data_IF_051290756112
#
_entry.id   IF_051290756112
#
_cell.length_a   1.000
_cell.length_b   1.000
_cell.length_c   1.000
_cell.angle_alpha   90.00
_cell.angle_beta   90.00
_cell.angle_gamma   90.00
#
_symmetry.space_group_name_H-M   'P 1'
#
loop_
_entity.id
_entity.type
_entity.pdbx_description
1 polymer ?
#
# COMPACT_ATOMS: atom_id res chain seq x y z
N UNK A 1 -56.93 -3.98 29.16
CA UNK A 1 -57.19 -4.60 28.53
C UNK A 1 -55.78 -4.88 28.12
N UNK A 2 -54.53 -5.53 28.95
CA UNK A 2 -53.22 -5.66 28.03
C UNK A 2 -52.99 -6.55 26.96
N UNK A 3 -52.76 -6.30 25.82
CA UNK A 3 -52.30 -7.85 25.06
C UNK A 3 -50.72 -7.40 24.69
N UNK A 4 -49.29 -7.93 25.60
CA UNK A 4 -48.54 -8.04 25.47
C UNK A 4 -48.06 -9.15 24.09
N UNK A 5 -47.94 -8.87 22.94
CA UNK A 5 -47.42 -9.71 22.12
C UNK A 5 -45.71 -9.99 22.11
N UNK A 6 -45.67 -11.07 22.82
CA UNK A 6 -44.27 -11.63 22.67
C UNK A 6 -43.46 -12.31 21.55
N UNK A 7 -42.44 -11.06 21.20
CA UNK A 7 -41.52 -11.72 20.07
C UNK A 7 -40.86 -12.74 20.35
N UNK A 8 -41.56 -14.05 19.92
CA UNK A 8 -40.09 -14.94 19.80
C UNK A 8 -38.81 -14.90 19.26
N UNK A 9 -38.07 -14.60 20.96
CA UNK A 9 -36.48 -14.70 19.83
C UNK A 9 -36.04 -15.82 19.33
N UNK A 10 -36.26 -16.21 17.98
CA UNK A 10 -35.26 -17.44 17.02
C UNK A 10 -33.64 -17.04 17.45
N UNK A 11 -33.58 -17.72 18.51
CA UNK A 11 -32.51 -18.12 18.55
C UNK A 11 -31.39 -18.84 17.19
N UNK A 12 -30.89 -18.43 16.27
CA UNK A 12 -30.14 -18.46 15.27
C UNK A 12 -29.03 -19.15 15.98
N UNK A 13 -29.34 -20.56 16.25
CA UNK A 13 -28.49 -21.83 16.26
C UNK A 13 -27.60 -21.53 15.58
N UNK A 14 -26.41 -21.18 15.37
CA UNK A 14 -25.32 -21.16 14.37
C UNK A 14 -24.69 -22.67 14.53
N UNK A 15 -25.47 -23.60 13.58
CA UNK A 15 -24.53 -24.69 13.41
C UNK A 15 -23.39 -24.60 13.75
N UNK A 16 -22.13 -24.96 13.97
CA UNK A 16 -20.46 -24.72 13.79
C UNK A 16 -20.56 -24.97 12.24
N UNK A 17 -20.25 -24.03 11.40
CA UNK A 17 -19.79 -24.73 10.12
C UNK A 17 -18.73 -25.53 9.91
N UNK A 18 -18.71 -26.43 9.31
CA UNK A 18 -18.14 -27.78 8.86
C UNK A 18 -16.12 -26.61 8.90
N UNK A 19 -15.14 -27.42 9.91
CA UNK A 19 -13.89 -27.01 9.78
C UNK A 19 -13.41 -26.76 8.52
N UNK A 20 -12.89 -25.81 7.81
CA UNK A 20 -12.12 -25.18 6.81
C UNK A 20 -10.66 -25.47 6.95
N UNK A 21 -9.86 -26.23 6.26
CA UNK A 21 -8.76 -26.61 5.84
C UNK A 21 -8.03 -25.04 5.88
N UNK A 22 -6.88 -24.89 6.34
CA UNK A 22 -5.69 -23.48 5.87
C UNK A 22 -5.39 -23.83 4.25
N UNK A 23 -5.56 -22.92 3.90
CA UNK A 23 -4.49 -22.84 2.58
C UNK A 23 -3.30 -22.36 3.00
N UNK A 24 -2.33 -22.77 2.01
CA UNK A 24 -0.86 -21.99 1.98
C UNK A 24 -0.97 -20.90 2.82
N UNK A 25 -0.15 -20.65 3.86
CA UNK A 25 0.09 -19.49 3.82
C UNK A 25 1.10 -18.68 3.18
N UNK A 26 0.79 -17.34 2.57
CA UNK A 26 1.29 -16.45 2.32
C UNK A 26 1.91 -15.48 2.60
N UNK A 27 3.02 -15.66 2.52
CA UNK A 27 3.71 -13.77 3.71
C UNK A 27 3.72 -12.79 2.62
N UNK A 28 3.10 -11.78 2.94
CA UNK A 28 3.44 -10.16 2.28
C UNK A 28 4.64 -10.49 2.61
N UNK A 29 5.44 -10.53 1.60
CA UNK A 29 7.34 -10.29 1.46
C UNK A 29 7.07 -8.75 1.57
N UNK A 30 7.71 -7.80 2.27
CA UNK A 30 7.95 -6.95 2.08
C UNK A 30 9.30 -7.13 1.65
N UNK A 31 10.30 -6.20 0.87
CA UNK A 31 11.18 -6.21 0.35
C UNK A 31 12.13 -6.86 0.56
N UNK A 32 12.77 -8.11 0.16
CA UNK A 32 14.15 -8.65 0.53
C UNK A 32 14.85 -8.40 1.09
N UNK A 33 15.07 -6.99 1.46
CA UNK A 33 16.36 -6.15 2.06
C UNK A 33 15.71 -5.41 2.92
N UNK A 34 16.36 -4.66 3.63
CA UNK A 34 16.10 -3.82 4.65
C UNK A 34 17.57 -3.03 5.63
N UNK A 35 17.38 -1.79 5.79
CA UNK A 35 18.42 -1.46 6.07
C UNK A 35 18.71 -1.18 7.24
N UNK A 36 20.22 -1.76 7.64
CA UNK A 36 20.36 -2.01 9.06
C UNK A 36 19.84 -0.73 9.98
N UNK A 37 19.88 -0.51 11.22
CA UNK A 37 19.03 -0.43 12.07
C UNK A 37 17.54 0.33 11.63
N UNK A 38 16.91 -0.19 10.26
CA UNK A 38 15.24 -0.53 10.65
C UNK A 38 14.61 -1.22 11.18
N UNK A 39 13.36 -1.20 10.99
CA UNK A 39 12.57 -2.09 11.49
C UNK A 39 12.27 -3.18 10.36
N UNK A 40 12.13 -4.02 10.78
CA UNK A 40 11.77 -5.44 9.31
C UNK A 40 10.24 -5.67 10.36
N UNK A 41 9.17 -5.46 9.12
CA UNK A 41 7.77 -6.40 9.36
C UNK A 41 7.84 -7.61 8.28
N UNK A 42 7.84 -8.92 8.59
CA UNK A 42 6.97 -9.90 8.24
C UNK A 42 5.73 -9.96 8.49
N UNK A 43 4.79 -10.00 7.18
CA UNK A 43 3.26 -10.49 7.60
C UNK A 43 3.10 -11.64 7.09
N UNK A 44 2.37 -12.81 8.02
CA UNK A 44 1.68 -14.31 7.02
C UNK A 44 0.44 -14.43 7.11
N UNK A 45 0.08 -14.36 5.86
CA UNK A 45 -1.67 -14.16 5.86
C UNK A 45 -2.07 -15.64 5.62
N UNK A 46 -2.44 -16.48 6.28
CA UNK A 46 -3.93 -17.11 6.11
C UNK A 46 -5.11 -17.24 6.29
N UNK A 47 -6.24 -17.97 5.81
CA UNK A 47 -7.51 -18.05 6.79
C UNK A 47 -8.01 -19.73 7.09
N UNK A 48 -8.86 -20.00 8.16
CA UNK A 48 -8.85 -21.18 8.73
C UNK A 48 -10.49 -20.97 9.29
N UNK A 49 -10.84 -22.10 9.42
CA UNK A 49 -12.14 -22.20 10.33
C UNK A 49 -11.97 -23.08 11.35
N UNK A 50 -11.69 -23.19 12.18
CA UNK A 50 -11.59 -22.19 13.77
C UNK A 50 -10.63 -21.20 12.86
N UNK A 51 -10.37 -19.69 13.32
CA UNK A 51 -9.03 -19.12 13.17
C UNK A 51 -7.58 -19.50 13.81
N UNK A 52 -6.40 -19.04 12.44
CA UNK A 52 -5.55 -20.11 13.08
C UNK A 52 -4.72 -18.97 13.86
N UNK A 53 -3.63 -19.83 14.94
CA UNK A 53 -2.67 -19.29 15.80
C UNK A 53 -1.08 -19.23 14.53
N UNK A 54 -0.52 -17.61 15.02
CA UNK A 54 0.71 -17.90 14.12
C UNK A 54 2.16 -17.84 15.12
N UNK A 55 2.89 -18.71 14.64
CA UNK A 55 4.11 -18.71 15.06
C UNK A 55 5.44 -18.24 14.33
N UNK A 56 6.91 -18.22 14.37
CA UNK A 56 7.68 -17.99 13.67
C UNK A 56 9.22 -18.43 14.43
N UNK A 57 9.61 -18.91 13.43
CA UNK A 57 11.03 -19.05 13.53
C UNK A 57 11.95 -19.02 12.75
N UNK A 58 13.30 -19.16 12.86
CA UNK A 58 14.34 -18.85 12.02
C UNK A 58 15.00 -20.23 11.69
N UNK A 59 15.90 -20.33 10.31
CA UNK A 59 16.36 -21.15 10.13
C UNK A 59 17.18 -21.42 10.84
N UNK A 60 17.68 -23.23 10.67
CA UNK A 60 18.58 -23.94 11.82
C UNK A 60 17.93 -23.92 13.04
N UNK A 61 16.79 -23.40 12.95
CA UNK A 61 16.68 -23.54 14.59
C UNK A 61 17.17 -22.05 15.52
N UNK A 62 17.61 -21.53 14.62
CA UNK A 62 18.21 -20.24 15.72
C UNK A 62 17.01 -19.52 16.84
N UNK A 63 17.59 -18.79 17.77
CA UNK A 63 16.75 -17.96 18.13
C UNK A 63 16.44 -16.59 17.14
N UNK A 64 15.45 -16.21 16.89
CA UNK A 64 14.52 -15.21 16.78
C UNK A 64 15.50 -13.93 17.31
N UNK A 65 15.97 -12.88 16.71
CA UNK A 65 16.17 -11.99 17.33
C UNK A 65 15.63 -11.27 18.85
N UNK A 66 16.79 -10.77 19.56
CA UNK A 66 16.13 -10.33 20.68
C UNK A 66 15.24 -9.21 20.94
N UNK A 67 15.53 -8.63 19.62
CA UNK A 67 14.38 -7.49 19.46
C UNK A 67 12.98 -7.75 19.13
N UNK A 68 13.01 -9.22 18.65
CA UNK A 68 12.05 -9.48 17.70
C UNK A 68 10.46 -9.65 18.55
N UNK A 69 9.62 -9.09 18.23
CA UNK A 69 7.95 -8.87 18.28
C UNK A 69 6.95 -9.78 17.42
N UNK A 70 6.53 -11.03 18.10
CA UNK A 70 5.67 -12.09 17.20
C UNK A 70 3.66 -11.17 18.29
N UNK A 71 3.09 -11.15 16.87
CA UNK A 71 1.78 -11.26 17.22
C UNK A 71 1.38 -12.65 16.67
N UNK A 72 1.01 -13.02 17.45
CA UNK A 72 0.31 -14.64 17.83
C UNK A 72 -1.23 -14.80 16.64
N UNK A 73 -1.83 -13.16 16.79
CA UNK A 73 -2.94 -13.29 16.30
C UNK A 73 -3.43 -12.68 14.74
N UNK A 74 -2.09 -12.16 14.41
CA UNK A 74 -2.26 -11.75 13.23
C UNK A 74 -0.95 -11.71 12.27
N UNK A 75 -0.53 -12.71 12.67
CA UNK A 75 0.66 -13.39 12.12
C UNK A 75 1.75 -12.68 11.62
N UNK A 76 1.74 -11.11 12.24
CA UNK A 76 2.98 -10.13 12.43
C UNK A 76 4.20 -10.28 13.46
N UNK A 77 5.41 -10.79 12.79
CA UNK A 77 6.49 -10.79 13.24
C UNK A 77 7.60 -9.10 12.88
N UNK A 78 7.65 -8.35 13.99
CA UNK A 78 8.29 -6.82 13.95
C UNK A 78 9.87 -7.18 14.84
N UNK A 79 10.95 -6.95 14.14
CA UNK A 79 12.12 -6.56 14.54
C UNK A 79 13.09 -5.04 14.60
N UNK A 80 12.64 -4.81 15.48
CA UNK A 80 13.19 -3.03 15.52
C UNK A 80 14.72 -2.89 15.47
N UNK A 81 15.28 -2.38 14.78
CA UNK A 81 16.71 -2.00 14.89
C UNK A 81 17.57 -3.02 14.28
N UNK A 82 17.35 -3.54 12.99
CA UNK A 82 17.71 -5.05 12.19
C UNK A 82 19.43 -4.70 12.19
N UNK A 83 20.19 -5.86 12.22
CA UNK A 83 21.81 -5.67 12.00
C UNK A 83 21.88 -6.90 11.09
N UNK A 84 23.05 -6.97 10.37
CA UNK A 84 23.45 -7.86 9.31
C UNK A 84 23.62 -9.54 10.00
N UNK A 85 23.51 -9.62 11.13
CA UNK A 85 23.26 -10.69 11.94
C UNK A 85 21.92 -11.58 12.03
N UNK A 86 20.93 -10.32 11.58
CA UNK A 86 19.26 -10.92 11.58
C UNK A 86 19.01 -11.33 10.24
N UNK A 87 20.09 -11.70 9.18
CA UNK A 87 19.73 -12.01 8.20
C UNK A 87 19.39 -13.54 7.69
N UNK A 88 18.72 -13.42 6.84
CA UNK A 88 18.41 -15.06 6.83
C UNK A 88 16.84 -15.45 6.58
N UNK A 89 16.51 -16.74 6.28
CA UNK A 89 15.06 -17.01 6.11
C UNK A 89 14.42 -17.01 7.51
N UNK A 90 13.51 -16.92 7.90
CA UNK A 90 12.08 -16.94 8.48
C UNK A 90 10.92 -17.78 8.07
N UNK A 91 10.77 -18.32 8.90
CA UNK A 91 9.06 -19.42 8.61
C UNK A 91 8.25 -18.81 9.47
N UNK A 92 6.97 -18.61 8.99
CA UNK A 92 5.67 -18.40 9.48
C UNK A 92 4.84 -19.70 9.79
N UNK A 93 4.32 -20.30 10.58
CA UNK A 93 3.69 -21.63 10.80
C UNK A 93 2.54 -21.12 11.33
N UNK A 94 1.06 -21.58 10.79
CA UNK A 94 -0.16 -21.19 11.15
C UNK A 94 -0.73 -22.40 11.45
N UNK A 95 -1.70 -22.71 12.26
CA UNK A 95 -2.27 -23.64 12.83
C UNK A 95 -3.40 -23.22 13.48
N UNK A 96 -4.49 -23.85 13.13
CA UNK A 96 -5.83 -23.60 13.29
C UNK A 96 -6.05 -25.02 14.19
N UNK A 97 -5.57 -25.76 14.35
CA UNK A 97 -6.06 -27.48 15.20
C UNK A 97 -6.45 -27.92 14.35
N UNK A 98 -7.02 -27.84 13.15
CA UNK A 98 -7.39 -29.09 12.33
C UNK A 98 -6.30 -29.48 10.88
N UNK A 99 -5.80 -28.02 10.48
CA UNK A 99 -4.32 -28.38 9.78
C UNK A 99 -3.37 -27.35 10.03
N UNK A 100 -2.01 -27.66 9.55
CA UNK A 100 -0.45 -26.66 10.15
C UNK A 100 -0.17 -26.68 8.58
N UNK A 101 -0.04 -25.12 8.08
CA UNK A 101 0.73 -25.01 7.21
C UNK A 101 1.83 -23.47 7.26
N UNK A 102 2.89 -23.78 6.44
CA UNK A 102 3.79 -22.88 6.70
C UNK A 102 4.76 -21.94 5.06
N UNK A 103 5.48 -21.14 5.70
CA UNK A 103 5.94 -20.16 4.40
C UNK A 103 6.92 -19.93 4.74
N UNK A 104 7.93 -19.91 4.10
CA UNK A 104 9.26 -19.06 4.28
C UNK A 104 9.57 -18.13 3.31
N UNK A 105 10.46 -17.07 4.53
CA UNK A 105 11.12 -15.77 3.51
C UNK A 105 12.27 -15.48 3.95
N UNK A 106 13.08 -15.11 2.95
CA UNK A 106 14.31 -14.72 3.04
C UNK A 106 14.33 -13.26 3.47
N UNK A 107 15.19 -12.67 4.14
CA UNK A 107 15.73 -11.26 3.84
C UNK A 107 16.91 -11.46 4.04
N UNK A 108 18.00 -10.00 3.39
CA UNK A 108 18.79 -9.50 3.55
C UNK A 108 18.85 -8.12 4.64
N UNK A 109 19.86 -7.95 5.48
CA UNK A 109 20.26 -6.57 6.21
C UNK A 109 20.74 -6.11 5.31
N UNK A 110 20.95 -4.90 4.50
CA UNK A 110 21.97 -4.18 4.30
C UNK A 110 22.46 -3.25 5.12
N UNK A 111 23.94 -3.53 5.22
CA UNK A 111 24.49 -2.43 6.08
C UNK A 111 24.50 -0.85 5.54
N UNK A 112 24.78 0.67 6.07
CA UNK A 112 24.85 1.47 5.43
C UNK A 112 25.96 1.61 4.90
N UNK A 113 25.53 1.90 3.60
CA UNK A 113 26.76 1.93 1.86
C UNK A 113 27.51 3.21 2.07
N UNK A 114 26.62 4.39 2.39
CA UNK A 114 26.81 6.04 2.24
C UNK A 114 28.61 6.20 2.43
N UNK A 115 29.20 5.45 2.99
CA UNK A 115 30.43 6.07 2.79
C UNK A 115 31.62 4.98 2.08
N UNK A 116 30.84 4.12 0.94
CA UNK A 116 31.36 3.51 0.00
C UNK A 116 30.62 3.30 -1.01
N UNK A 117 31.26 4.06 -2.33
CA UNK A 117 30.71 4.49 -3.48
C UNK A 117 31.43 3.87 -4.83
N UNK A 118 30.65 3.20 -5.45
CA UNK A 118 31.31 3.21 -7.31
C UNK A 118 31.14 4.68 -7.86
N UNK A 119 32.72 4.71 -8.25
CA UNK A 119 33.36 5.86 -9.47
C UNK A 119 32.34 5.55 -10.75
N UNK A 120 31.47 4.53 -10.94
CA UNK A 120 30.60 4.78 -12.27
C UNK A 120 29.42 3.39 -12.09
N UNK A 121 28.23 3.74 -13.04
CA UNK A 121 27.38 3.39 -12.70
C UNK A 121 27.40 2.02 -13.64
N UNK A 122 28.59 1.49 -13.94
CA UNK A 122 29.15 -0.16 -14.82
C UNK A 122 29.69 -0.66 -13.95
N UNK A 123 30.21 -0.20 -12.67
CA UNK A 123 31.00 -0.87 -11.60
C UNK A 123 30.53 -2.18 -11.19
N UNK A 124 29.25 -2.82 -11.25
CA UNK A 124 28.55 -3.97 -10.99
C UNK A 124 28.35 -5.04 -12.06
N UNK A 125 28.18 -4.41 -13.39
CA UNK A 125 28.73 -5.02 -14.95
C UNK A 125 30.07 -5.25 -14.77
N UNK A 126 31.03 -4.72 -14.43
CA UNK A 126 32.52 -5.45 -14.62
C UNK A 126 33.15 -6.21 -13.56
N UNK A 127 32.06 -5.95 -12.28
CA UNK A 127 32.62 -6.65 -11.13
C UNK A 127 31.77 -8.51 -11.44
N UNK A 128 30.41 -8.16 -11.86
CA UNK A 128 30.00 -9.56 -12.67
C UNK A 128 31.00 -10.51 -13.53
N UNK A 129 31.67 -9.63 -14.40
CA UNK A 129 32.44 -9.81 -15.30
C UNK A 129 33.96 -10.45 -15.03
N UNK A 130 34.11 -10.25 -13.48
CA UNK A 130 35.38 -10.93 -13.14
C UNK A 130 35.99 -10.02 -12.83
N UNK A 131 36.12 -8.30 -13.28
CA UNK A 131 37.56 -7.44 -13.14
C UNK A 131 37.85 -7.12 -11.92
N UNK A 132 36.82 -7.55 -10.72
CA UNK A 132 37.62 -7.06 -9.55
C UNK A 132 38.90 -8.18 -8.90
N UNK A 133 39.25 -9.76 -9.97
CA UNK A 133 39.95 -10.20 -9.73
C UNK A 133 41.18 -9.83 -11.19
N UNK A 134 40.65 -9.88 -12.25
CA UNK A 134 41.11 -9.68 -13.68
C UNK A 134 42.02 -8.36 -13.85
N UNK A 135 41.07 -6.98 -13.02
CA UNK A 135 41.86 -5.90 -13.11
C UNK A 135 41.91 -5.28 -11.62
N UNK A 136 42.89 -5.49 -10.48
CA UNK A 136 42.54 -5.09 -9.43
C UNK A 136 43.21 -3.79 -9.04
N UNK A 137 43.98 -2.97 -10.10
CA UNK A 137 44.66 -1.80 -9.82
C UNK A 137 43.30 -1.04 -9.89
N UNK A 138 42.59 -1.13 -11.05
CA UNK A 138 41.94 -0.27 -11.56
C UNK A 138 40.43 -0.79 -10.77
N UNK A 139 39.88 -2.00 -10.78
CA UNK A 139 38.85 -2.11 -10.27
C UNK A 139 38.42 -1.65 -8.73
N UNK A 140 38.93 -2.09 -7.69
CA UNK A 140 39.81 -2.25 -6.34
C UNK A 140 39.22 -0.52 -6.04
N UNK A 141 40.24 0.71 -6.52
CA UNK A 141 39.86 2.18 -5.92
C UNK A 141 38.73 3.02 -6.56
N UNK A 142 38.42 2.54 -8.05
CA UNK A 142 37.17 3.25 -9.02
C UNK A 142 35.79 2.02 -8.38
N UNK A 143 35.67 0.94 -8.23
CA UNK A 143 34.36 0.22 -8.06
C UNK A 143 34.45 -0.55 -6.31
N UNK A 144 35.07 0.13 -5.38
CA UNK A 144 34.97 -0.52 -3.72
C UNK A 144 33.64 -1.11 -3.38
N UNK A 145 32.85 -0.80 -3.50
CA UNK A 145 31.51 -1.36 -3.46
C UNK A 145 30.99 -2.53 -4.15
N UNK A 146 31.17 -2.25 -5.45
CA UNK A 146 31.18 -3.84 -5.91
C UNK A 146 31.75 -5.03 -6.47
N UNK A 147 33.01 -4.00 -5.99
CA UNK A 147 34.19 -5.84 -5.74
C UNK A 147 33.95 -6.01 -3.91
N UNK A 148 33.53 -5.63 -3.31
CA UNK A 148 33.58 -6.21 -1.78
C UNK A 148 34.67 -5.81 -1.05
N UNK A 149 35.03 -4.08 -1.41
CA UNK A 149 36.00 -3.68 -1.08
C UNK A 149 35.67 -3.08 0.74
N UNK A 150 34.80 -2.73 0.94
CA UNK A 150 34.20 -2.18 1.97
C UNK A 150 33.08 -3.13 2.56
N UNK A 151 32.32 -3.68 1.86
CA UNK A 151 31.59 -4.76 2.75
C UNK A 151 32.04 -6.01 2.52
N UNK A 152 32.89 -6.65 2.69
CA UNK A 152 33.24 -8.23 2.68
C UNK A 152 31.61 -8.64 2.14
N UNK A 153 31.74 -9.86 1.64
CA UNK A 153 29.81 -10.76 1.72
C UNK A 153 28.89 -10.00 1.67
N UNK A 154 28.71 -8.89 1.07
CA UNK A 154 27.25 -7.91 1.04
C UNK A 154 26.58 -8.32 0.27
N UNK A 155 25.38 -9.04 0.53
CA UNK A 155 24.44 -9.93 -0.54
C UNK A 155 24.25 -8.91 -1.96
N UNK A 156 23.89 -9.44 -2.78
CA UNK A 156 23.94 -8.43 -4.35
C UNK A 156 22.52 -8.03 -4.54
N UNK A 157 22.21 -8.30 -3.56
CA UNK A 157 20.43 -7.68 -3.40
C UNK A 157 20.73 -6.18 -2.59
N UNK A 158 21.52 -6.24 -1.73
CA UNK A 158 21.57 -5.10 -1.20
C UNK A 158 22.75 -4.22 -2.32
N UNK A 159 23.27 -4.20 -3.16
CA UNK A 159 24.13 -3.55 -4.42
C UNK A 159 22.95 -2.77 -5.14
N UNK A 160 21.58 -3.34 -5.31
CA UNK A 160 20.43 -2.97 -6.25
C UNK A 160 19.62 -1.90 -4.95
N UNK A 161 18.91 -0.72 -5.64
CA UNK A 161 19.03 0.60 -5.31
C UNK A 161 17.28 0.56 -3.95
N UNK A 162 16.96 -1.05 -4.51
CA UNK A 162 15.59 -1.39 -3.90
C UNK A 162 15.63 -2.21 -2.25
N UNK A 163 16.14 -1.20 -1.27
CA UNK A 163 16.39 -1.82 -0.22
C UNK A 163 15.15 -1.55 0.83
N UNK A 164 14.13 -2.39 1.00
CA UNK A 164 12.62 -2.63 2.12
C UNK A 164 12.07 -1.25 2.13
N UNK A 165 12.20 -0.77 1.62
CA UNK A 165 12.21 1.01 1.79
C UNK A 165 11.51 1.18 0.28
N UNK A 166 10.63 2.25 0.08
CA UNK A 166 10.18 3.39 -0.99
C UNK A 166 11.36 3.94 -1.29
N UNK A 167 11.59 3.84 -2.55
CA UNK A 167 12.14 5.40 -3.18
C UNK A 167 12.22 6.55 -3.05
N UNK A 168 13.03 7.26 -2.60
CA UNK A 168 12.70 8.51 -2.67
C UNK A 168 11.98 9.62 -3.71
N UNK A 169 12.65 8.54 -5.14
CA UNK A 169 12.09 9.38 -6.31
C UNK A 169 11.15 8.93 -6.77
N UNK A 170 10.40 9.93 -7.97
CA UNK A 170 9.34 9.12 -8.71
C UNK A 170 9.37 9.44 -10.30
N UNK A 171 9.11 9.06 -11.15
CA UNK A 171 8.98 9.34 -12.22
C UNK A 171 7.78 8.86 -13.23
N UNK A 172 6.98 10.73 -13.13
CA UNK A 172 5.55 10.26 -13.67
C UNK A 172 5.34 11.17 -14.59
N UNK A 173 6.19 11.70 -15.44
CA UNK A 173 6.22 12.31 -16.26
C UNK A 173 6.26 11.58 -18.05
N UNK A 174 6.84 10.42 -18.24
CA UNK A 174 7.94 10.00 -19.47
C UNK A 174 6.99 8.53 -18.78
N UNK A 175 6.02 8.42 -19.69
CA UNK A 175 5.20 6.63 -19.59
C UNK A 175 6.40 5.75 -20.42
N UNK A 176 6.78 4.47 -19.74
CA UNK A 176 7.66 3.50 -20.35
C UNK A 176 7.11 2.57 -20.84
N UNK A 177 7.10 1.48 -21.63
CA UNK A 177 7.27 -0.08 -21.23
C UNK A 177 7.32 -0.72 -20.05
N UNK A 178 6.65 -1.72 -19.66
CA UNK A 178 6.88 -2.30 -18.17
C UNK A 178 8.30 -2.89 -17.99
N UNK A 179 9.34 -2.61 -17.40
CA UNK A 179 10.45 -3.20 -17.36
C UNK A 179 10.75 -4.55 -16.97
N UNK A 180 11.20 -5.21 -17.87
CA UNK A 180 11.48 -6.81 -17.36
C UNK A 180 11.99 -7.19 -15.70
N UNK A 181 12.28 -6.39 -15.60
CA UNK A 181 12.37 -6.82 -13.48
C UNK A 181 11.47 -6.85 -13.05
N UNK A 182 11.03 -5.61 -13.12
CA UNK A 182 9.34 -5.00 -12.57
C UNK A 182 8.34 -6.47 -12.92
N UNK A 183 8.11 -6.53 -14.01
CA UNK A 183 7.57 -7.92 -14.66
C UNK A 183 7.97 -8.82 -13.74
N UNK A 184 8.87 -9.21 -13.79
CA UNK A 184 9.63 -10.60 -13.07
C UNK A 184 8.89 -10.79 -11.58
N UNK A 185 9.71 -9.31 -11.36
CA UNK A 185 9.57 -9.28 -9.63
C UNK A 185 8.29 -9.37 -9.19
N UNK A 186 7.14 -8.94 -10.16
CA UNK A 186 5.66 -9.24 -9.37
C UNK A 186 4.50 -9.92 -10.05
N UNK A 187 5.87 -10.82 -11.15
CA UNK A 187 4.44 -12.13 -11.92
C UNK A 187 3.28 -10.88 -12.92
N UNK A 188 3.82 -9.46 -13.42
CA UNK A 188 2.71 -9.08 -14.20
C UNK A 188 2.24 -9.97 -15.08
N UNK A 189 0.94 -10.03 -15.27
CA UNK A 189 0.45 -10.34 -16.35
C UNK A 189 0.57 -8.86 -17.90
N UNK A 190 0.63 -9.79 -19.09
CA UNK A 190 0.74 -9.01 -20.46
C UNK A 190 -0.12 -7.93 -20.51
N UNK A 191 -1.81 -7.96 -20.09
CA UNK A 191 -2.70 -7.42 -19.76
C UNK A 191 -1.49 -5.62 -19.71
N UNK A 192 -0.87 -5.72 -18.90
CA UNK A 192 -0.27 -4.64 -18.17
C UNK A 192 1.22 -4.09 -19.55
N UNK A 193 1.21 -2.71 -20.40
CA UNK A 193 1.76 -2.16 -21.13
C UNK A 193 2.88 -1.59 -20.58
N UNK A 194 1.83 -0.39 -19.68
CA UNK A 194 2.07 1.21 -19.65
C UNK A 194 3.10 1.21 -18.33
N UNK A 195 3.88 2.11 -17.99
CA UNK A 195 4.78 2.08 -16.41
C UNK A 195 4.99 3.43 -16.72
N UNK A 196 4.57 3.64 -15.20
CA UNK A 196 5.49 4.72 -14.48
C UNK A 196 5.63 4.85 -12.88
N UNK A 197 6.44 5.13 -12.07
CA UNK A 197 5.75 4.76 -10.71
C UNK A 197 6.10 6.52 -9.48
N UNK A 198 6.13 5.98 -8.52
CA UNK A 198 6.04 7.17 -7.54
C UNK A 198 6.52 6.41 -6.69
N UNK A 199 7.55 6.54 -6.25
CA UNK A 199 8.41 5.98 -4.96
C UNK A 199 8.71 4.99 -5.19
N UNK A 200 9.13 4.28 -6.09
CA UNK A 200 9.35 2.70 -6.68
C UNK A 200 7.86 1.57 -6.86
N UNK A 201 6.91 2.29 -6.71
CA UNK A 201 5.57 1.73 -6.25
C UNK A 201 4.73 1.96 -7.72
N UNK A 202 4.65 0.68 -8.38
CA UNK A 202 4.03 0.52 -9.70
C UNK A 202 2.85 1.42 -9.87
N UNK A 203 2.83 2.19 -11.22
CA UNK A 203 1.44 2.84 -11.90
C UNK A 203 1.55 2.08 -12.95
N UNK A 204 0.27 1.20 -13.26
CA UNK A 204 -0.14 0.34 -14.19
C UNK A 204 -1.46 0.79 -15.39
N UNK A 205 -0.94 0.12 -16.56
CA UNK A 205 -1.85 0.29 -17.72
C UNK A 205 -2.00 -0.33 -18.60
N UNK A 206 -3.16 -0.97 -19.10
CA UNK A 206 -3.26 -1.57 -20.70
C UNK A 206 -2.41 -0.33 -21.84
N UNK A 207 -2.02 -1.10 -23.11
CA UNK A 207 -1.94 -0.36 -24.12
C UNK A 207 -2.32 0.66 -24.81
N UNK A 208 -3.81 0.76 -24.38
CA UNK A 208 -4.73 1.67 -25.14
C UNK A 208 -5.44 2.23 -23.73
N UNK A 209 -4.85 2.36 -22.79
CA UNK A 209 -5.12 3.29 -22.04
C UNK A 209 -4.15 4.92 -22.07
N UNK A 210 -4.77 6.21 -22.31
CA UNK A 210 -3.87 7.45 -22.41
C UNK A 210 -3.16 8.03 -21.60
N UNK A 211 -1.51 8.06 -21.90
CA UNK A 211 -0.45 8.65 -21.04
C UNK A 211 -1.57 9.56 -19.92
N UNK A 212 -2.05 10.78 -20.10
CA UNK A 212 -2.47 11.64 -19.23
C UNK A 212 -3.38 10.67 -18.07
N UNK A 213 -3.83 9.19 -18.34
CA UNK A 213 -4.70 8.74 -17.02
C UNK A 213 -3.61 8.53 -16.33
N UNK A 214 -2.82 7.67 -17.08
CA UNK A 214 -1.15 7.28 -16.08
C UNK A 214 -0.19 7.92 -15.37
N UNK A 215 -0.48 9.36 -15.41
CA UNK A 215 0.13 10.66 -14.85
C UNK A 215 -0.37 10.85 -13.99
N UNK A 216 -2.09 11.20 -14.21
CA UNK A 216 -2.86 11.47 -12.94
C UNK A 216 -2.58 10.37 -11.92
N UNK A 217 -3.02 9.33 -12.26
CA UNK A 217 -2.93 7.96 -11.25
C UNK A 217 -1.27 8.03 -10.66
N UNK A 218 -0.31 8.39 -11.22
CA UNK A 218 1.16 8.53 -10.70
C UNK A 218 1.51 9.81 -9.43
N UNK A 219 0.67 10.95 -9.90
CA UNK A 219 0.54 11.94 -9.23
C UNK A 219 -0.57 11.42 -8.10
N UNK A 220 -1.28 11.10 -7.82
CA UNK A 220 -2.56 10.40 -6.91
C UNK A 220 -1.83 9.37 -5.94
N UNK A 221 -1.09 9.01 -6.33
CA UNK A 221 -0.05 8.01 -5.47
C UNK A 221 1.29 8.61 -5.18
N UNK A 222 1.43 9.21 -5.90
CA UNK A 222 2.41 10.57 -4.92
C UNK A 222 2.19 10.84 -4.04
N UNK A 223 0.94 11.93 -4.03
CA UNK A 223 0.21 12.75 -3.27
C UNK A 223 -0.18 12.06 -1.44
N UNK A 224 -0.63 11.03 -1.74
CA UNK A 224 -1.49 10.14 -0.96
C UNK A 224 0.02 9.48 -0.19
N UNK A 225 0.61 9.24 -1.06
CA UNK A 225 2.04 8.55 0.67
C UNK A 225 3.14 9.64 0.58
N UNK A 226 3.03 11.13 0.05
CA UNK A 226 3.96 11.91 0.82
C UNK A 226 4.29 11.86 1.91
N UNK A 227 3.16 12.12 2.72
CA UNK A 227 3.29 12.66 4.06
C UNK A 227 4.04 11.78 5.28
N UNK A 228 4.25 10.31 5.14
CA UNK A 228 4.76 9.20 5.88
C UNK A 228 5.53 8.40 4.97
N UNK A 229 6.81 8.65 5.26
CA UNK A 229 7.72 7.09 4.80
C UNK A 229 7.26 6.03 5.04
N UNK A 230 7.22 5.96 6.35
CA UNK A 230 6.54 4.44 6.81
C UNK A 230 5.86 3.43 6.22
N UNK A 231 4.65 4.80 6.55
CA UNK A 231 3.69 4.02 5.78
C UNK A 231 3.78 3.49 3.99
N UNK A 232 4.53 4.53 3.36
CA UNK A 232 4.88 4.92 2.23
C UNK A 232 6.06 3.26 2.11
N UNK A 233 7.06 3.04 2.88
CA UNK A 233 7.18 1.63 2.74
C UNK A 233 6.69 0.61 2.81
N UNK A 234 5.55 0.71 4.14
CA UNK A 234 4.75 -0.39 3.91
C UNK A 234 4.17 -1.17 2.56
N UNK A 235 3.54 0.13 2.08
CA UNK A 235 2.84 0.16 0.74
C UNK A 235 3.66 -0.46 -0.50
N UNK A 236 4.65 -0.09 -0.11
CA UNK A 236 6.24 -0.41 -1.17
C UNK A 236 6.29 -1.60 -1.11
N UNK A 237 6.52 -2.78 0.27
CA UNK A 237 7.16 -3.64 0.37
C UNK A 237 6.29 -4.81 0.51
N UNK A 238 4.52 -4.48 0.76
CA UNK A 238 3.38 -4.99 0.10
C UNK A 238 2.78 -5.15 -1.29
N UNK A 239 4.01 -4.97 -2.23
CA UNK A 239 3.91 -4.89 -3.79
C UNK A 239 2.41 -4.14 -3.89
N UNK A 240 2.40 -3.02 -3.40
CA UNK A 240 0.98 -2.07 -3.19
C UNK A 240 1.67 -1.74 -4.59
N UNK A 241 0.19 -1.58 -5.57
CA UNK A 241 1.02 -0.98 -6.98
C UNK A 241 -0.48 0.08 -6.83
N UNK A 242 -0.75 0.46 -8.21
CA UNK A 242 -2.32 1.05 -8.75
C UNK A 242 -2.08 1.00 -10.06
N UNK A 243 -3.58 0.84 -10.51
CA UNK A 243 -3.90 0.49 -12.16
C UNK A 243 -4.82 1.05 -12.64
N UNK A 244 -5.21 1.85 -13.70
CA UNK A 244 -5.99 2.45 -14.27
C UNK A 244 -6.50 1.54 -15.70
N UNK A 245 -7.51 1.15 -15.40
CA UNK A 245 -8.46 1.00 -16.85
C UNK A 245 -9.03 2.01 -17.85
N UNK A 246 -8.50 1.53 -19.20
CA UNK A 246 -8.98 2.85 -19.83
C UNK A 246 -10.99 2.77 -19.98
N UNK A 247 -11.31 3.41 -20.63
CA UNK A 247 -12.48 3.63 -21.08
C UNK A 247 -13.36 2.63 -21.08
N UNK A 248 -12.92 1.64 -22.34
CA UNK A 248 -13.11 0.44 -22.99
C UNK A 248 -12.94 -0.93 -22.24
N UNK A 249 -12.13 -0.84 -20.83
CA UNK A 249 -12.01 -1.94 -20.60
C UNK A 249 -13.14 -2.06 -19.27
N UNK A 250 -13.28 -3.21 -18.79
CA UNK A 250 -13.92 -3.32 -17.22
C UNK A 250 -13.23 -4.30 -16.14
N UNK A 251 -13.81 -3.67 -14.91
CA UNK A 251 -12.95 -4.34 -14.01
C UNK A 251 -12.33 -5.50 -13.96
N UNK A 252 -13.03 -6.74 -14.92
CA UNK A 252 -12.45 -8.02 -14.80
C UNK A 252 -11.40 -8.21 -15.51
N UNK A 253 -10.96 -7.23 -16.82
CA UNK A 253 -10.05 -6.91 -17.76
C UNK A 253 -8.88 -7.08 -16.60
N UNK A 254 -8.74 -6.41 -15.33
CA UNK A 254 -7.55 -6.53 -14.34
C UNK A 254 -7.49 -7.88 -14.30
N UNK A 255 -6.13 -7.91 -14.65
CA UNK A 255 -5.64 -9.82 -14.18
C UNK A 255 -6.32 -10.25 -12.82
N UNK A 256 -6.09 -9.03 -11.81
CA UNK A 256 -5.92 -9.35 -10.56
C UNK A 256 -7.13 -9.68 -9.58
N UNK A 257 -8.31 -9.28 -10.51
CA UNK A 257 -10.09 -8.72 -10.16
C UNK A 257 -10.94 -10.01 -11.42
N UNK A 258 -10.23 -10.75 -12.54
CA UNK A 258 -10.46 -11.58 -13.54
C UNK A 258 -11.39 -12.68 -13.14
N UNK A 259 -11.37 -12.93 -11.76
CA UNK A 259 -12.11 -13.87 -10.48
C UNK A 259 -13.09 -13.45 -9.98
N UNK A 260 -13.59 -12.38 -9.96
CA UNK A 260 -14.36 -11.83 -9.34
C UNK A 260 -15.87 -12.05 -9.98
N UNK A 261 -17.32 -11.93 -9.29
CA UNK A 261 -18.01 -12.10 -9.77
C UNK A 261 -18.76 -11.07 -11.10
N UNK A 262 -19.01 -11.19 -12.10
CA UNK A 262 -19.08 -10.53 -13.34
C UNK A 262 -19.95 -9.55 -13.16
N UNK A 263 -20.79 -8.83 -12.28
CA UNK A 263 -21.56 -7.93 -11.92
C UNK A 263 -20.63 -6.87 -11.56
N UNK A 264 -19.44 -6.94 -11.27
CA UNK A 264 -18.07 -6.19 -11.12
C UNK A 264 -17.86 -5.31 -12.04
N UNK A 265 -18.25 -5.70 -13.55
CA UNK A 265 -17.85 -4.90 -14.39
C UNK A 265 -18.77 -3.93 -14.80
N UNK A 266 -20.18 -4.06 -13.99
CA UNK A 266 -20.95 -2.62 -14.12
C UNK A 266 -21.46 -1.98 -13.12
N UNK A 267 -20.70 -2.39 -11.78
CA UNK A 267 -21.57 -1.71 -10.32
C UNK A 267 -19.82 -0.78 -10.01
N UNK A 268 -18.71 -1.24 -10.32
CA UNK A 268 -17.54 -0.57 -10.02
C UNK A 268 -17.03 -0.05 -11.22
N UNK A 269 -15.74 1.03 -10.94
CA UNK A 269 -14.81 1.56 -12.22
C UNK A 269 -13.69 1.78 -11.41
N UNK A 270 -13.66 1.30 -10.41
CA UNK A 270 -12.01 0.75 -9.51
C UNK A 270 -12.68 0.18 -8.15
N UNK A 271 -11.09 -0.10 -7.71
CA UNK A 271 -11.36 -1.21 -6.31
C UNK A 271 -10.44 -1.13 -5.63
N UNK A 272 -10.32 -0.98 -4.34
CA UNK A 272 -9.15 -1.16 -3.52
C UNK A 272 -8.76 -2.14 -3.04
N UNK A 273 -6.59 -1.70 -3.17
CA UNK A 273 -5.76 -2.54 -2.86
C UNK A 273 -5.99 -3.67 -1.42
N UNK A 274 -5.78 -4.56 -1.41
CA UNK A 274 -5.19 -5.35 -0.20
C UNK A 274 -4.32 -6.01 -0.66
N UNK A 275 -3.55 -6.51 0.98
CA UNK A 275 -2.39 -7.60 0.63
C UNK A 275 -2.55 -8.24 -0.10
N UNK A 276 -3.65 -9.07 -0.32
CA UNK A 276 -3.69 -10.58 -1.11
C UNK A 276 -4.15 -9.93 -2.30
N UNK A 277 -4.16 -8.74 -2.85
CA UNK A 277 -4.74 -8.12 -4.55
C UNK A 277 -4.15 -6.68 -4.51
N UNK A 278 -2.62 -6.33 -4.53
CA UNK A 278 -2.37 -5.17 -3.77
C UNK A 278 -2.17 -4.36 -5.00
N UNK A 279 -3.55 -4.43 -5.60
CA UNK A 279 -3.56 -3.21 -6.66
C UNK A 279 -4.91 -2.22 -6.20
N UNK A 280 -4.71 -1.23 -6.27
CA UNK A 280 -6.35 -0.18 -5.92
C UNK A 280 -6.11 0.22 -7.72
N UNK A 281 -7.50 0.66 -7.63
CA UNK A 281 -7.49 0.30 -9.45
C UNK A 281 -8.77 1.48 -9.45
N UNK A 282 -8.23 2.64 -11.06
CA UNK A 282 -9.54 3.20 -10.91
C UNK A 282 -9.87 3.31 -12.46
N UNK A 283 -10.87 4.45 -12.75
CA UNK A 283 -10.80 4.05 -14.45
C UNK A 283 -10.42 5.73 -15.15
N UNK A 284 -10.02 5.75 -16.18
CA UNK A 284 -10.02 6.58 -17.11
C UNK A 284 -10.65 8.04 -17.43
N UNK A 285 -12.27 7.83 -17.14
CA UNK A 285 -12.88 8.63 -17.44
C UNK A 285 -13.06 9.27 -16.40
N UNK A 286 -12.74 8.52 -15.08
CA UNK A 286 -12.77 9.62 -13.95
C UNK A 286 -11.38 10.31 -13.38
N UNK A 287 -9.98 9.78 -13.53
CA UNK A 287 -9.12 10.69 -13.18
C UNK A 287 -8.35 11.46 -14.61
N UNK A 288 -9.33 11.51 -15.14
CA UNK A 288 -9.46 12.66 -16.47
C UNK A 288 -10.58 13.55 -16.69
N UNK A 289 -11.52 13.38 -15.77
CA UNK A 289 -12.72 14.31 -15.65
C UNK A 289 -13.39 14.50 -17.07
N UNK A 290 -13.65 12.87 -17.48
CA UNK A 290 -14.51 13.02 -18.61
C UNK A 290 -16.11 13.25 -18.13
N UNK A 291 -16.61 14.18 -19.72
CA UNK A 291 -18.18 14.74 -19.19
C UNK A 291 -19.01 13.55 -19.07
N UNK A 292 -18.73 12.53 -19.49
CA UNK A 292 -20.11 11.02 -19.30
C UNK A 292 -19.29 10.25 -17.67
N UNK A 293 -18.30 10.73 -17.53
CA UNK A 293 -17.95 10.13 -15.84
C UNK A 293 -19.32 10.16 -14.73
N UNK A 294 -19.52 9.03 -14.44
CA UNK A 294 -20.99 9.09 -13.74
C UNK A 294 -20.58 9.40 -11.94
N UNK A 295 -19.15 9.74 -11.73
CA UNK A 295 -18.66 10.27 -10.50
C UNK A 295 -17.90 11.53 -10.89
N UNK A 296 -18.61 12.15 -11.74
CA UNK A 296 -17.84 13.72 -12.22
C UNK A 296 -17.62 14.26 -11.08
N UNK A 297 -18.00 14.48 -9.59
CA UNK A 297 -17.19 15.58 -9.10
C UNK A 297 -16.32 14.60 -7.53
N UNK A 298 -15.86 13.59 -7.40
CA UNK A 298 -15.66 12.61 -7.07
C UNK A 298 -14.30 12.07 -7.31
N UNK A 299 -13.08 12.03 -6.61
CA UNK A 299 -12.11 11.14 -7.52
C UNK A 299 -12.10 9.62 -6.41
N UNK A 300 -13.03 8.66 -7.35
CA UNK A 300 -12.85 7.85 -7.07
C UNK A 300 -11.65 6.76 -7.07
N UNK A 301 -10.44 7.15 -7.92
CA UNK A 301 -9.63 6.86 -7.83
C UNK A 301 -8.89 7.13 -6.31
N UNK A 302 -8.71 8.12 -5.40
CA UNK A 302 -8.39 8.53 -4.13
C UNK A 302 -9.04 7.75 -3.13
N UNK A 303 -10.49 7.42 -3.70
CA UNK A 303 -11.01 6.51 -2.69
C UNK A 303 -10.33 5.35 -2.54
N UNK A 304 -10.97 4.39 -3.73
CA UNK A 304 -9.90 3.34 -3.62
C UNK A 304 -8.68 2.90 -3.22
N UNK A 305 -7.70 4.36 -3.81
CA UNK A 305 -6.65 4.02 -3.24
C UNK A 305 -6.30 4.51 -1.65
N UNK A 306 -7.39 5.00 -0.86
CA UNK A 306 -7.62 4.89 0.44
C UNK A 306 -7.54 3.62 0.82
N UNK A 307 -8.56 2.95 0.67
CA UNK A 307 -8.68 1.37 0.69
C UNK A 307 -7.53 0.97 0.98
N UNK A 308 -6.49 1.14 -0.25
CA UNK A 308 -5.24 0.49 -0.27
C UNK A 308 -4.34 0.92 0.87
N UNK A 309 -4.22 2.61 0.82
CA UNK A 309 -3.22 2.87 1.92
C UNK A 309 -3.70 2.52 3.81
N UNK A 310 -5.48 2.06 3.79
CA UNK A 310 -5.37 1.63 4.83
C UNK A 310 -5.10 -0.20 5.10
N UNK A 311 -5.38 -0.74 4.00
CA UNK A 311 -5.10 -2.15 4.28
C UNK A 311 -3.72 -2.55 4.22
N UNK A 312 -2.62 -2.24 3.37
CA UNK A 312 -1.28 -2.16 3.07
C UNK A 312 -0.30 -1.47 3.77
N UNK A 313 -1.03 -0.27 4.40
CA UNK A 313 0.20 0.28 5.38
C UNK A 313 -0.16 1.00 6.76
N UNK A 314 -1.88 1.71 6.94
CA UNK A 314 -2.29 2.57 8.30
C UNK A 314 -2.43 0.90 9.37
N UNK A 315 -2.72 -0.17 8.81
CA UNK A 315 -3.35 -0.98 10.11
C UNK A 315 -1.95 -1.87 10.29
N UNK A 316 -0.57 -2.24 9.36
CA UNK A 316 0.29 -2.77 9.10
C UNK A 316 1.19 -1.62 10.29
N UNK A 317 1.42 -0.47 10.32
CA UNK A 317 2.87 0.64 10.63
C UNK A 317 2.03 0.80 11.95
N UNK A 318 0.41 1.28 12.14
CA UNK A 318 -0.19 2.51 13.11
C UNK A 318 -0.50 1.15 13.86
N UNK A 319 -0.05 1.19 15.17
CA UNK A 319 -0.38 0.28 16.31
C UNK A 319 -2.00 0.83 16.65
N UNK A 320 -2.72 -0.22 16.84
CA UNK A 320 -4.02 -0.36 17.08
C UNK A 320 -5.15 0.10 16.17
N UNK A 321 -4.62 0.44 14.82
CA UNK A 321 -5.16 1.51 14.01
C UNK A 321 -7.02 0.98 13.86
N UNK A 322 -7.05 -0.22 12.87
CA UNK A 322 -7.80 -1.02 12.90
C UNK A 322 -8.92 -0.71 13.90
N UNK A 323 -8.62 -0.85 15.18
CA UNK A 323 -9.36 -1.03 16.36
C UNK A 323 -9.70 0.51 17.05
N UNK A 324 -8.82 1.57 16.53
CA UNK A 324 -9.36 2.74 16.55
C UNK A 324 -10.50 3.61 15.48
N UNK A 325 -10.18 2.77 14.55
CA UNK A 325 -11.21 3.15 12.99
C UNK A 325 -12.63 2.79 13.40
N UNK A 326 -12.83 1.18 13.69
CA UNK A 326 -14.13 0.44 14.23
C UNK A 326 -14.69 1.47 15.66
N UNK A 327 -13.71 2.03 16.13
CA UNK A 327 -14.44 2.60 17.77
C UNK A 327 -14.85 4.20 17.30
N UNK A 328 -14.48 4.82 15.98
CA UNK A 328 -14.63 6.17 15.67
C UNK A 328 -16.41 5.34 14.94
N UNK A 329 -16.15 4.21 13.54
CA UNK A 329 -17.27 4.10 12.80
C UNK A 329 -18.61 4.00 14.07
N UNK A 330 -18.27 3.15 15.16
CA UNK A 330 -19.33 2.85 16.04
C UNK A 330 -20.02 3.79 16.88
N UNK A 331 -18.75 5.14 17.05
CA UNK A 331 -19.56 6.37 17.67
C UNK A 331 -20.52 7.18 16.45
N UNK A 332 -19.95 7.18 15.60
CA UNK A 332 -20.88 7.62 14.36
C UNK A 332 -21.93 6.90 14.11
N UNK A 333 -22.02 6.03 14.30
CA UNK A 333 -23.79 5.14 14.22
C UNK A 333 -24.08 5.36 15.30
N UNK A 334 -23.92 5.50 16.48
CA UNK A 334 -24.22 5.67 17.50
C UNK A 334 -24.97 6.99 17.90
N UNK A 335 -24.39 8.56 17.02
CA UNK A 335 -24.77 9.39 17.20
C UNK A 335 -25.72 9.53 15.78
N UNK A 336 -26.19 8.46 14.95
CA UNK A 336 -26.76 8.90 13.65
C UNK A 336 -25.85 9.75 12.77
N UNK A 337 -24.48 9.66 12.89
CA UNK A 337 -23.84 10.18 11.54
C UNK A 337 -23.64 9.62 10.57
N UNK A 338 -23.65 10.20 9.25
CA UNK A 338 -23.61 9.79 8.27
C UNK A 338 -24.35 8.36 7.76
N UNK A 339 -25.72 8.63 8.87
CA UNK A 339 -26.88 7.55 8.69
C UNK A 339 -27.16 8.02 7.16
N UNK A 340 -27.66 6.90 6.59
CA UNK A 340 -27.94 6.70 5.49
C UNK A 340 -27.08 7.20 3.79
N UNK A 341 -26.09 7.10 4.04
CA UNK A 341 -25.44 7.87 3.51
C UNK A 341 -24.33 6.50 3.07
N UNK A 342 -23.27 6.60 1.86
CA UNK A 342 -22.06 5.62 1.70
C UNK A 342 -21.60 5.27 2.60
N UNK A 343 -21.02 6.55 3.31
CA UNK A 343 -19.93 6.05 4.76
C UNK A 343 -21.01 5.18 5.92
N UNK A 344 -21.97 4.92 6.10
CA UNK A 344 -22.51 4.28 6.58
C UNK A 344 -23.06 2.54 6.12
N UNK A 345 -21.93 2.49 4.95
CA UNK A 345 -22.37 0.99 4.41
C UNK A 345 -21.51 0.21 5.00
N UNK A 346 -19.90 0.25 5.44
CA UNK A 346 -19.01 -0.25 6.37
C UNK A 346 -18.46 0.52 6.98
N UNK A 347 -17.44 0.16 7.85
CA UNK A 347 -16.39 0.82 8.71
C UNK A 347 -14.95 1.47 7.32
N UNK A 348 -14.76 0.60 6.12
CA UNK A 348 -14.16 0.87 5.08
C UNK A 348 -14.32 2.02 4.56
N UNK A 349 -15.57 1.89 3.94
CA UNK A 349 -16.14 3.21 3.41
C UNK A 349 -16.61 4.47 4.05
N UNK A 350 -16.45 4.40 5.45
CA UNK A 350 -16.51 5.48 6.46
C UNK A 350 -15.29 6.38 6.31
N UNK A 351 -14.09 4.95 6.22
CA UNK A 351 -12.66 5.60 6.34
C UNK A 351 -12.53 6.37 5.23
N UNK A 352 -12.79 5.56 3.93
CA UNK A 352 -12.86 5.86 2.47
C UNK A 352 -13.29 7.40 1.76
N UNK A 353 -14.40 7.77 2.50
CA UNK A 353 -15.41 9.16 2.61
C UNK A 353 -14.55 9.81 3.24
N UNK A 354 -14.16 9.77 4.34
CA UNK A 354 -13.33 10.18 5.19
C UNK A 354 -12.24 11.09 4.57
N UNK A 355 -11.40 10.30 4.41
CA UNK A 355 -10.27 10.56 3.44
C UNK A 355 -10.87 11.59 2.05
N UNK A 356 -11.83 11.03 1.42
CA UNK A 356 -12.30 12.31 0.43
C UNK A 356 -12.68 13.48 0.73
N UNK A 357 -13.32 13.89 1.75
CA UNK A 357 -13.60 14.50 2.59
C UNK A 357 -12.63 15.59 3.09
N UNK A 358 -11.70 14.89 3.33
CA UNK A 358 -10.24 15.64 4.23
C UNK A 358 -9.32 16.51 3.01
N UNK A 359 -9.88 15.74 1.41
CA UNK A 359 -8.77 16.46 0.31
C UNK A 359 -9.98 17.12 -0.66
N UNK A 360 -11.32 17.56 0.17
CA UNK A 360 -12.23 18.35 -1.02
C UNK A 360 -12.18 17.29 -2.12
N UNK A 361 -12.43 16.21 -2.46
CA UNK A 361 -12.86 15.37 -3.43
C UNK A 361 -14.07 14.91 -2.71
N UNK A 362 -14.34 14.93 -1.93
CA UNK A 362 -16.33 14.11 -1.97
C UNK A 362 -17.38 15.31 -2.64
N UNK A 363 -18.58 14.27 -2.80
CA UNK A 363 -19.22 15.02 -3.02
C UNK A 363 -20.34 15.38 -1.91
N UNK A 364 -20.39 16.84 -2.23
CA UNK A 364 -21.86 17.54 -1.05
C UNK A 364 -23.04 17.62 -1.97
N UNK A 365 -23.70 16.68 -0.64
CA UNK A 365 -25.30 17.16 -0.93
C UNK A 365 -26.21 17.59 0.48
N UNK A 366 -26.80 18.70 0.73
CA UNK A 366 -27.29 19.41 1.34
C UNK A 366 -28.86 19.88 0.72
N UNK A 367 -29.90 19.02 0.87
CA UNK A 367 -30.05 17.59 1.83
C UNK A 367 -29.30 16.38 1.57
N UNK A 368 -29.11 15.82 2.32
CA UNK A 368 -28.79 14.23 2.41
C UNK A 368 -29.67 14.08 0.61
N UNK A 369 -28.94 12.90 -0.13
CA UNK A 369 -29.28 11.89 -0.88
C UNK A 369 -29.87 10.79 -0.75
N UNK A 370 -29.32 10.08 0.04
CA UNK A 370 -28.90 8.61 0.40
C UNK A 370 -27.38 8.22 -0.32
N UNK A 371 -26.75 8.62 -0.39
CA UNK A 371 -25.28 8.11 -0.94
C UNK A 371 -24.57 9.00 -0.23
N UNK A 372 -25.08 10.76 -0.42
CA UNK A 372 -23.82 11.66 0.06
C UNK A 372 -24.49 12.39 1.53
N UNK A 373 -23.93 13.76 1.59
CA UNK A 373 -24.35 14.20 2.88
C UNK A 373 -23.58 15.87 3.01
N UNK A 374 -23.78 16.64 3.64
CA UNK A 374 -22.89 18.26 3.81
C UNK A 374 -21.36 18.32 3.60
N UNK A 375 -21.06 17.11 4.42
CA UNK A 375 -19.39 16.88 4.99
C UNK A 375 -18.75 16.52 3.22
N UNK A 376 -18.02 17.32 3.10
CA UNK A 376 -17.25 17.38 1.85
C UNK A 376 -15.85 18.12 2.07
N UNK A 377 -15.71 18.47 2.93
CA UNK A 377 -14.33 19.49 3.45
C UNK A 377 -13.90 18.74 4.51
N UNK A 378 -12.33 19.01 5.04
CA UNK A 378 -11.96 18.86 6.26
C UNK A 378 -12.05 19.46 7.73
N UNK A 379 -12.55 20.69 7.32
CA UNK A 379 -12.96 21.37 8.00
C UNK A 379 -14.80 21.17 9.07
N UNK A 380 -15.57 20.90 7.70
CA UNK A 380 -16.42 20.07 8.33
C UNK A 380 -16.02 18.91 9.09
N UNK A 381 -15.73 18.12 8.13
CA UNK A 381 -15.42 16.53 8.81
C UNK A 381 -14.74 17.03 10.59
N UNK A 382 -13.76 18.00 10.58
CA UNK A 382 -13.20 17.76 11.89
C UNK A 382 -14.44 18.41 12.86
N UNK A 383 -15.86 19.42 12.55
CA UNK A 383 -16.65 19.93 13.10
C UNK A 383 -18.05 18.71 13.31
N UNK A 384 -17.98 18.03 12.38
CA UNK A 384 -18.60 16.99 12.43
C UNK A 384 -18.85 15.27 13.04
N UNK A 385 -17.35 15.00 12.73
CA UNK A 385 -16.82 13.70 13.26
C UNK A 385 -14.99 14.08 13.77
N UNK A 386 -14.82 14.43 14.77
CA UNK A 386 -13.44 14.65 14.77
C UNK A 386 -12.38 13.42 15.36
N UNK A 387 -13.48 12.12 15.28
CA UNK A 387 -12.69 10.78 15.54
C UNK A 387 -12.21 10.71 14.12
N UNK A 388 -13.13 10.55 13.12
CA UNK A 388 -12.74 10.01 11.93
C UNK A 388 -11.73 11.12 11.19
N UNK A 389 -11.55 12.56 11.30
CA UNK A 389 -10.97 13.56 11.30
C UNK A 389 -9.48 13.06 11.62
N UNK A 390 -9.15 13.09 13.30
CA UNK A 390 -7.88 12.76 13.63
C UNK A 390 -7.64 11.37 13.25
N UNK A 391 -7.87 10.33 12.87
CA UNK A 391 -7.68 9.24 12.03
C UNK A 391 -6.95 8.95 10.50
N UNK A 392 -7.81 10.25 10.04
CA UNK A 392 -7.41 10.71 8.65
C UNK A 392 -5.77 11.51 8.47
N UNK A 393 -5.54 12.70 9.96
CA UNK A 393 -4.94 13.81 9.59
C UNK A 393 -3.49 12.73 10.13
N UNK A 394 -3.84 11.73 10.89
CA UNK A 394 -2.32 10.66 11.28
C UNK A 394 -2.02 10.30 10.25
N UNK A 395 -2.45 10.13 9.63
CA UNK A 395 -2.18 9.49 8.50
C UNK A 395 -1.39 10.56 7.07
N UNK A 396 -2.31 11.81 7.02
CA UNK A 396 -1.78 12.87 6.19
C UNK A 396 -1.54 14.06 6.68
N UNK A 397 -0.58 14.11 8.00
CA UNK A 397 -0.32 15.51 8.90
C UNK A 397 0.27 16.35 7.64
N UNK A 398 0.70 16.31 6.99
CA UNK A 398 1.12 17.42 6.25
C UNK A 398 0.38 18.49 5.66
N UNK A 399 -1.60 18.13 5.48
CA UNK A 399 -2.59 18.87 5.26
C UNK A 399 -2.11 19.14 3.57
N UNK A 400 -1.46 18.36 2.51
CA UNK A 400 -0.86 18.98 1.42
C UNK A 400 -2.66 18.89 0.57
N UNK A 401 -2.73 19.64 -0.56
CA UNK A 401 -3.90 20.22 -0.73
C UNK A 401 -3.64 19.33 -2.20
N UNK A 402 -4.61 18.98 -2.61
CA UNK A 402 -4.99 17.90 -3.99
C UNK A 402 -4.87 18.82 -5.35
N UNK A 403 -4.62 18.56 -6.22
CA UNK A 403 -4.74 19.16 -7.85
C UNK A 403 -5.98 18.57 -8.03
N UNK A 404 -7.02 19.54 -8.36
CA UNK A 404 -8.41 18.68 -8.86
C UNK A 404 -8.31 18.18 -9.81
N UNK A 405 -8.79 17.03 -10.65
CA UNK A 405 -8.16 16.66 -11.82
C UNK A 405 -9.16 16.88 -12.68
N UNK A 406 -9.96 17.39 -12.61
CA UNK A 406 -10.23 18.43 -13.90
C UNK A 406 -10.05 19.60 -14.30
N UNK A 407 -8.41 19.72 -13.50
CA UNK A 407 -7.87 20.89 -13.92
C UNK A 407 -6.47 20.41 -14.50
N UNK A 408 -5.72 20.80 -15.35
CA UNK A 408 -4.10 20.13 -15.64
C UNK A 408 -3.24 21.55 -15.30
N UNK A 409 -3.23 22.10 -14.26
CA UNK A 409 -2.71 23.35 -13.89
C UNK A 409 -1.58 23.08 -12.97
N UNK A 410 -0.56 22.15 -13.33
CA UNK A 410 0.14 22.24 -11.85
C UNK A 410 0.96 22.37 -11.03
N UNK A 411 1.59 23.48 -12.20
CA UNK A 411 2.52 24.51 -12.42
C UNK A 411 2.66 25.52 -10.57
N UNK A 412 1.30 25.49 -10.08
CA UNK A 412 1.49 25.89 -8.89
C UNK A 412 1.50 25.28 -7.38
N UNK A 413 1.17 24.15 -7.81
CA UNK A 413 1.02 23.12 -6.97
C UNK A 413 2.35 22.69 -5.80
N UNK A 414 2.06 22.66 -4.88
CA UNK A 414 3.48 22.13 -3.79
C UNK A 414 3.16 20.95 -3.11
N UNK A 415 3.92 20.36 -2.92
CA UNK A 415 3.10 18.73 -1.73
C UNK A 415 4.83 18.75 -0.91
N UNK A 416 4.20 18.66 0.21
CA UNK A 416 5.06 18.71 1.50
C UNK A 416 5.63 17.11 1.47
N UNK A 417 6.47 16.61 1.92
CA UNK A 417 7.29 15.08 2.14
C UNK A 417 7.38 14.84 3.63
N UNK A 418 7.39 13.53 4.21
CA UNK A 418 7.38 13.19 5.73
C UNK A 418 7.33 13.97 6.50
N UNK A 419 5.66 14.82 6.85
CA UNK A 419 5.89 15.82 8.01
C UNK A 419 5.17 15.33 9.00
N UNK A 420 5.95 14.44 9.99
CA UNK A 420 5.91 14.61 11.22
C UNK A 420 6.13 15.29 12.13
N UNK A 421 4.99 15.93 13.19
CA UNK A 421 5.05 16.83 14.17
C UNK A 421 5.57 18.34 13.52
N UNK A 422 5.06 18.38 12.39
CA UNK A 422 5.51 19.42 11.34
C UNK A 422 6.74 20.00 11.10
N UNK A 423 7.19 18.84 10.73
CA UNK A 423 9.09 18.61 10.52
C UNK A 423 8.77 17.83 9.36
N UNK A 424 8.99 18.81 7.92
CA UNK A 424 8.79 17.81 6.66
C UNK A 424 10.53 17.86 6.28
N UNK A 425 10.76 17.05 5.45
CA UNK A 425 12.45 16.82 4.84
C UNK A 425 12.58 17.33 3.49
N UNK A 426 11.29 17.41 2.58
CA UNK A 426 11.69 18.38 1.32
C UNK A 426 9.86 18.43 0.51
N UNK A 427 10.00 20.00 -0.04
CA UNK A 427 8.79 20.07 -0.81
C UNK A 427 8.93 20.15 -2.24
N UNK A 428 7.86 19.64 -3.16
CA UNK A 428 8.06 19.12 -4.50
C UNK A 428 7.24 20.76 -5.05
N UNK A 429 7.78 21.20 -6.14
CA UNK A 429 6.88 22.24 -7.07
C UNK A 429 6.54 21.86 -7.95
N UNK A 430 5.08 22.47 -8.87
CA UNK A 430 5.22 22.38 -10.03
C UNK A 430 4.99 21.71 -11.16
N UNK A 431 6.08 21.69 -12.25
CA UNK A 431 5.81 19.89 -13.13
C UNK A 431 7.11 18.84 -12.30
N UNK A 432 7.55 20.03 -11.33
CA UNK A 432 8.78 18.64 -10.65
C UNK A 432 7.65 17.47 -10.16
N UNK A 433 6.66 17.80 -9.76
CA UNK A 433 5.63 16.83 -9.35
C UNK A 433 6.11 15.18 -10.53
N UNK A 434 6.35 15.89 -11.59
CA UNK A 434 5.69 14.86 -12.84
C UNK A 434 7.39 14.38 -13.03
N UNK A 435 8.22 15.77 -12.82
CA UNK A 435 9.99 14.94 -13.38
C UNK A 435 10.74 14.06 -12.61
#
# INVERSE_FOLDING_TARGET
MSTTTQATTSSLLTTPGRPRALRNAAMVRPTRLVNEGEQLTLLCLTAGSPPPSFTWTRENSAALPGAAVVDPVTGTLVIGGVRPEDDGMYTCTADNGVDVVTSNVSFAVCPDISGCSDSSKWCPNWANSGECENNPGWMLPNCPLSCGVCHPDLPSECLTTKRGRSWDTWECSNVTDVPDEVRTELNLDTFYQKYLHAYGIPILGSSILPDDALRRCCYDVLFMLADRRDLRDSYFNVYGRAAIMAESEVTLDVPEHSNLDPSFNTRARGLGGTVTFPVSTGAEENVLCYQHDSFKVEDIFMHEFAHGVHNMAAKIVIPDFDARLEAAYQDALANGRFANTYADDTVFEYWAEGVQSYFYVNHESDPPDGIHNHVNTPEELMAYDPALYNLVHEIFPCKNKVVNRCVKDYDQSEIKVDCKNGLSRTTIYGSSIFA
#
